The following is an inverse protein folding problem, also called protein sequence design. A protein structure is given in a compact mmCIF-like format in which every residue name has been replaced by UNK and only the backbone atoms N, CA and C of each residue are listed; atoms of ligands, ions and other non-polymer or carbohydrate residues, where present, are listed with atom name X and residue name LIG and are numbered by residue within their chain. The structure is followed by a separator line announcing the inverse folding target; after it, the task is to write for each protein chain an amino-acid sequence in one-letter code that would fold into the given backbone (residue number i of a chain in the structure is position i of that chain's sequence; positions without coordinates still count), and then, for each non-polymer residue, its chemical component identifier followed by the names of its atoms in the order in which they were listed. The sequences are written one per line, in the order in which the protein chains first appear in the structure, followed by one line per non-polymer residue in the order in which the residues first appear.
data_IF_942964739744
#
_entry.id   IF_942964739744
#
_cell.length_a   1.000
_cell.length_b   1.000
_cell.length_c   1.000
_cell.angle_alpha   90.00
_cell.angle_beta   90.00
_cell.angle_gamma   90.00
#
_symmetry.space_group_name_H-M   'P 1'
#
loop_
_entity.id
_entity.type
_entity.pdbx_description
1 polymer ?
#
# COMPACT_ATOMS: atom_id res chain seq x y z
N UNK A 1 24.03 -12.46 -30.49
CA UNK A 1 22.28 -12.69 -30.18
C UNK A 1 22.32 -12.17 -28.65
N UNK A 2 21.72 -11.22 -28.69
CA UNK A 2 21.43 -9.99 -27.52
C UNK A 2 20.77 -10.72 -26.47
N UNK A 3 22.14 -10.80 -25.03
CA UNK A 3 21.04 -11.19 -23.95
C UNK A 3 20.56 -9.88 -22.81
N UNK A 4 20.55 -8.77 -23.86
CA UNK A 4 20.03 -7.40 -23.52
C UNK A 4 18.85 -7.10 -23.37
N UNK A 5 17.61 -7.53 -24.12
CA UNK A 5 16.64 -7.86 -24.41
C UNK A 5 15.70 -8.38 -23.81
N UNK A 6 16.25 -9.61 -23.34
CA UNK A 6 15.63 -10.65 -22.23
C UNK A 6 15.06 -10.25 -21.09
N UNK A 7 15.99 -9.22 -20.58
CA UNK A 7 16.06 -8.73 -19.26
C UNK A 7 15.20 -7.41 -19.45
N UNK A 8 14.87 -7.10 -20.41
CA UNK A 8 14.04 -6.01 -20.61
C UNK A 8 12.48 -6.27 -20.90
N UNK A 9 11.82 -7.74 -21.06
CA UNK A 9 10.90 -7.87 -21.43
C UNK A 9 9.93 -8.70 -20.17
N UNK A 10 11.06 -9.16 -19.18
CA UNK A 10 10.23 -9.80 -17.79
C UNK A 10 10.41 -9.03 -16.49
N UNK A 11 10.44 -7.53 -17.22
CA UNK A 11 10.92 -6.93 -15.83
C UNK A 11 9.43 -6.45 -15.67
N UNK A 12 8.30 -5.89 -16.85
CA UNK A 12 7.22 -5.44 -16.69
C UNK A 12 5.89 -6.17 -16.72
N UNK A 13 6.39 -7.55 -16.27
CA UNK A 13 4.92 -8.34 -16.49
C UNK A 13 4.02 -8.11 -15.48
N UNK A 14 4.41 -7.73 -14.58
CA UNK A 14 3.42 -7.71 -13.04
C UNK A 14 3.24 -6.59 -12.03
N UNK A 15 3.70 -5.83 -13.13
CA UNK A 15 3.51 -4.11 -12.24
C UNK A 15 1.99 -3.33 -13.13
N UNK A 16 1.10 -3.06 -12.46
CA UNK A 16 -0.27 -2.33 -13.38
C UNK A 16 0.29 -0.96 -14.28
N UNK A 17 0.34 -1.34 -15.41
CA UNK A 17 0.51 -0.13 -16.16
C UNK A 17 -0.36 1.35 -15.91
N UNK A 18 0.46 2.14 -15.92
CA UNK A 18 -0.10 3.63 -15.96
C UNK A 18 -1.45 3.82 -16.15
N UNK A 19 -1.55 4.03 -17.23
CA UNK A 19 -3.10 4.37 -17.96
C UNK A 19 -4.15 3.42 -17.22
N UNK A 20 -3.70 2.04 -17.03
CA UNK A 20 -4.66 1.37 -16.03
C UNK A 20 -5.12 2.08 -14.08
N UNK A 21 -3.99 2.78 -13.80
CA UNK A 21 -4.59 3.54 -12.80
C UNK A 21 -5.09 4.45 -12.85
N UNK A 22 -4.87 5.27 -14.17
CA UNK A 22 -5.99 6.43 -14.11
C UNK A 22 -7.34 6.12 -14.17
N UNK A 23 -7.97 5.56 -15.13
CA UNK A 23 -9.44 4.29 -15.33
C UNK A 23 -9.78 3.85 -14.12
N UNK A 24 -9.20 3.55 -12.94
CA UNK A 24 -9.37 3.86 -11.39
C UNK A 24 -9.92 4.29 -10.61
N UNK A 25 -9.68 5.36 -11.16
CA UNK A 25 -9.59 7.18 -10.74
C UNK A 25 -10.36 7.90 -11.08
N UNK A 26 -11.78 7.24 -10.60
CA UNK A 26 -12.84 8.03 -11.53
C UNK A 26 -14.19 8.11 -10.26
N UNK A 27 -15.43 8.38 -10.44
CA UNK A 27 -15.91 8.69 -9.34
C UNK A 27 -16.87 7.65 -9.11
N UNK A 28 -17.12 6.48 -9.76
CA UNK A 28 -17.60 5.15 -9.57
C UNK A 28 -16.89 4.30 -8.52
N UNK A 29 -15.16 4.80 -8.41
CA UNK A 29 -13.98 4.09 -7.56
C UNK A 29 -14.38 5.01 -6.42
N UNK A 30 -14.82 6.17 -6.21
CA UNK A 30 -15.43 6.50 -4.64
C UNK A 30 -16.40 6.08 -4.31
N UNK A 31 -17.44 5.49 -4.93
CA UNK A 31 -18.79 4.92 -4.42
C UNK A 31 -18.35 3.72 -4.22
N UNK A 32 -17.60 2.73 -4.56
CA UNK A 32 -16.82 1.46 -4.37
C UNK A 32 -15.81 1.16 -2.78
N UNK A 33 -15.14 2.36 -3.23
CA UNK A 33 -14.04 2.53 -2.47
C UNK A 33 -13.68 3.88 -1.79
N UNK A 34 -14.42 4.66 -0.48
CA UNK A 34 -14.40 5.21 -0.21
C UNK A 34 -13.44 5.45 0.50
N UNK A 35 -12.10 6.68 0.70
CA UNK A 35 -10.78 6.32 1.28
C UNK A 35 -11.15 6.58 2.89
N UNK A 36 -11.82 7.61 2.81
CA UNK A 36 -12.40 8.24 4.39
C UNK A 36 -13.06 6.79 5.14
N UNK A 37 -14.26 6.03 4.62
CA UNK A 37 -14.63 5.76 5.71
C UNK A 37 -13.61 4.28 5.67
N UNK A 38 -12.85 3.69 4.73
CA UNK A 38 -12.30 2.57 4.44
C UNK A 38 -10.72 2.96 6.08
N UNK A 39 -9.84 4.13 6.33
CA UNK A 39 -9.10 5.14 6.63
C UNK A 39 -9.56 5.35 7.73
N UNK A 40 -10.18 6.14 8.49
CA UNK A 40 -10.74 6.59 9.22
C UNK A 40 -10.80 5.75 10.63
N UNK A 41 -10.70 4.12 10.25
CA UNK A 41 -11.33 3.75 11.78
C UNK A 41 -9.90 3.26 12.50
N UNK A 42 -8.56 3.62 11.45
CA UNK A 42 -7.29 3.09 11.45
C UNK A 42 -6.32 4.38 12.26
N UNK A 43 -6.51 5.53 11.24
CA UNK A 43 -5.46 6.62 11.15
C UNK A 43 -6.10 7.54 12.08
N UNK A 44 -4.93 7.82 13.11
CA UNK A 44 -5.35 9.37 13.60
C UNK A 44 -4.47 10.75 13.09
N UNK A 45 -4.72 11.52 13.63
CA UNK A 45 -4.37 12.80 13.79
C UNK A 45 -2.87 12.68 14.66
N UNK A 46 -1.78 13.58 13.68
CA UNK A 46 -0.46 12.84 14.36
C UNK A 46 0.23 11.36 13.98
N UNK A 47 -0.38 10.70 13.31
CA UNK A 47 0.34 9.52 12.76
C UNK A 47 1.12 9.54 11.92
N UNK A 48 2.05 8.53 11.87
CA UNK A 48 2.99 8.53 10.75
C UNK A 48 2.72 7.33 9.93
N UNK A 49 2.20 7.69 8.83
CA UNK A 49 1.07 6.47 8.26
C UNK A 49 1.87 5.88 6.94
N UNK A 50 2.41 4.38 6.45
CA UNK A 50 2.93 4.06 5.11
C UNK A 50 1.61 4.01 4.21
N UNK A 51 1.91 4.07 2.84
CA UNK A 51 0.93 3.99 1.52
C UNK A 51 1.67 2.89 0.87
N UNK A 52 1.67 1.68 0.74
CA UNK A 52 2.36 1.00 -0.18
C UNK A 52 1.81 0.45 -1.66
N UNK A 53 2.73 1.14 -2.50
CA UNK A 53 2.30 0.59 -3.83
C UNK A 53 0.86 1.88 -4.24
N UNK A 54 1.15 3.49 -3.80
CA UNK A 54 0.24 3.99 -3.75
C UNK A 54 -0.42 4.65 -4.92
N UNK A 55 -0.01 3.81 -6.22
CA UNK A 55 -0.66 4.37 -7.16
C UNK A 55 0.02 6.38 -7.64
N UNK A 56 -1.38 6.80 -8.28
CA UNK A 56 -1.14 7.97 -8.14
C UNK A 56 -1.84 8.61 -6.93
N UNK A 57 -1.93 8.40 -5.98
CA UNK A 57 -2.02 8.49 -4.78
C UNK A 57 -3.68 8.66 -3.87
N UNK A 58 -4.60 7.83 -4.80
CA UNK A 58 -5.75 7.71 -3.99
C UNK A 58 -6.57 7.61 -2.78
N UNK A 59 -5.86 6.91 -2.07
CA UNK A 59 -5.45 7.01 -0.50
C UNK A 59 -4.28 7.76 -0.13
N UNK A 60 -3.37 8.23 -0.54
CA UNK A 60 -2.51 8.95 -0.11
C UNK A 60 -2.74 10.38 0.38
N UNK A 61 -3.55 10.67 -0.52
CA UNK A 61 -4.41 12.32 -0.43
C UNK A 61 -5.33 12.35 0.88
N UNK A 62 -6.09 11.39 0.73
CA UNK A 62 -6.73 11.27 2.30
C UNK A 62 -6.08 10.72 3.67
N UNK A 63 -4.95 9.73 3.36
CA UNK A 63 -4.43 9.84 4.41
C UNK A 63 -3.86 11.02 4.92
N UNK A 64 -3.10 11.74 4.06
CA UNK A 64 -2.74 13.16 4.25
C UNK A 64 -3.47 14.11 5.26
N UNK A 65 -4.30 13.97 4.70
CA UNK A 65 -6.07 14.99 5.71
C UNK A 65 -6.02 14.13 6.96
N UNK A 66 -6.05 12.64 6.87
CA UNK A 66 -6.14 12.24 8.40
C UNK A 66 -5.42 12.34 9.37
N UNK A 67 -4.17 12.39 8.77
CA UNK A 67 -2.73 12.38 9.71
C UNK A 67 -2.95 13.74 10.18
N UNK A 68 -3.41 14.78 9.59
CA UNK A 68 -3.54 16.41 10.06
C UNK A 68 -1.68 16.92 10.13
N UNK A 69 -1.49 18.34 10.14
CA UNK A 69 -0.79 18.74 10.46
C UNK A 69 0.71 18.03 11.30
N UNK A 70 0.52 17.58 12.24
CA UNK A 70 1.35 16.94 12.93
C UNK A 70 2.26 15.01 13.10
N UNK A 71 0.76 14.88 11.77
CA UNK A 71 1.47 13.66 11.36
C UNK A 71 2.38 13.07 9.77
N UNK A 72 2.41 12.13 9.68
CA UNK A 72 2.95 11.95 8.47
C UNK A 72 2.69 11.02 7.45
N UNK A 73 2.42 10.70 6.19
CA UNK A 73 2.57 9.62 4.67
C UNK A 73 3.21 9.81 4.26
N UNK A 74 4.00 8.64 4.18
CA UNK A 74 5.38 7.83 3.88
C UNK A 74 4.73 7.02 2.51
N UNK A 75 4.99 7.84 1.41
CA UNK A 75 4.36 7.12 -0.34
C UNK A 75 5.41 6.45 -0.84
N UNK A 76 5.14 5.16 -0.73
CA UNK A 76 6.56 4.53 -1.55
C UNK A 76 5.88 3.65 -2.55
N UNK A 77 6.64 4.10 -3.66
CA UNK A 77 6.46 3.47 -4.91
C UNK A 77 8.17 2.88 -5.42
N UNK A 78 7.57 1.92 -6.22
CA UNK A 78 8.81 1.44 -7.42
C UNK A 78 9.32 2.26 -8.80
N UNK A 79 7.84 3.29 -8.61
CA UNK A 79 7.86 3.80 -9.69
C UNK A 79 8.13 5.16 -9.33
N UNK A 80 9.21 6.07 -10.05
CA UNK A 80 8.90 7.44 -10.17
C UNK A 80 8.40 8.42 -10.59
N UNK A 81 7.21 7.21 -12.22
CA UNK A 81 6.10 8.28 -12.64
C UNK A 81 5.22 8.52 -11.42
N UNK A 82 5.23 7.37 -10.69
CA UNK A 82 3.66 7.30 -9.57
C UNK A 82 3.54 8.42 -8.63
N UNK A 83 5.29 8.65 -8.00
CA UNK A 83 5.28 9.67 -6.80
C UNK A 83 5.48 10.73 -7.14
N UNK A 84 5.58 10.95 -8.81
CA UNK A 84 5.53 12.43 -9.49
C UNK A 84 4.12 12.88 -9.58
N UNK A 85 3.23 11.51 -10.03
CA UNK A 85 1.47 12.10 -9.88
C UNK A 85 1.06 12.29 -8.51
N UNK A 86 1.93 11.86 -7.77
CA UNK A 86 1.42 12.08 -6.23
C UNK A 86 1.66 13.45 -5.79
N UNK A 87 3.07 13.87 -5.84
CA UNK A 87 3.49 15.00 -5.87
C UNK A 87 2.19 16.54 -6.55
N UNK A 88 2.46 16.14 -7.57
CA UNK A 88 1.34 17.12 -8.24
C UNK A 88 -0.20 17.76 -7.69
N UNK A 89 -0.57 16.31 -7.16
CA UNK A 89 -1.91 15.89 -6.24
C UNK A 89 -1.85 16.55 -5.18
N UNK A 90 -0.59 16.25 -4.56
CA UNK A 90 -0.50 16.76 -3.16
C UNK A 90 -0.34 18.52 -2.95
N UNK A 91 0.25 19.05 -4.11
CA UNK A 91 0.15 20.28 -3.84
C UNK A 91 -0.78 21.12 -3.86
N UNK A 92 -1.83 20.13 -5.73
CA UNK A 92 -3.53 20.58 -5.78
C UNK A 92 -3.95 20.40 -4.47
N UNK A 93 -4.18 19.40 -3.84
CA UNK A 93 -4.89 19.67 -2.30
C UNK A 93 -4.22 20.37 -0.72
N UNK A 94 -3.20 21.18 -1.00
CA UNK A 94 -2.47 21.97 0.26
C UNK A 94 -1.96 20.63 1.31
N UNK A 95 -2.08 19.37 0.47
CA UNK A 95 -1.00 18.75 1.62
C UNK A 95 0.13 17.84 1.50
N UNK A 96 0.59 18.59 0.68
CA UNK A 96 2.53 18.01 0.09
C UNK A 96 3.57 18.11 1.39
N UNK A 97 3.10 18.65 1.99
CA UNK A 97 4.45 19.18 3.52
C UNK A 97 4.02 17.97 4.43
N UNK A 98 2.83 16.81 4.39
CA UNK A 98 2.56 15.90 4.97
C UNK A 98 2.81 14.62 4.37
N UNK A 99 3.11 15.04 3.15
CA UNK A 99 3.66 13.26 2.11
C UNK A 99 5.33 13.40 1.82
N UNK A 100 6.00 12.22 2.41
CA UNK A 100 7.00 12.12 2.07
C UNK A 100 6.96 10.93 0.77
N UNK A 101 7.45 11.39 -0.04
CA UNK A 101 7.66 10.51 -1.40
C UNK A 101 8.77 9.90 -1.17
N UNK A 102 8.80 8.27 -1.15
CA UNK A 102 9.79 7.06 -1.42
C UNK A 102 10.09 6.16 -2.47
N UNK A 103 11.23 6.27 -3.39
CA UNK A 103 11.04 5.90 -4.50
C UNK A 103 12.16 4.01 -3.74
N UNK A 104 11.30 2.99 -4.00
CA UNK A 104 11.76 1.42 -3.49
C UNK A 104 12.00 1.01 -4.34
N UNK A 105 12.70 -0.39 -4.22
CA UNK A 105 13.35 -0.74 -4.91
C UNK A 105 12.71 -2.09 -4.94
N UNK A 106 12.83 -3.19 -5.98
CA UNK A 106 11.93 -4.21 -5.78
C UNK A 106 12.83 -5.45 -5.05
N UNK A 107 13.95 -4.95 -4.33
CA UNK A 107 14.40 -6.29 -3.05
C UNK A 107 14.11 -5.47 -2.24
N UNK A 108 13.70 -4.06 -2.18
CA UNK A 108 13.72 -3.79 -0.40
C UNK A 108 12.38 -2.12 -0.58
N UNK A 109 11.63 -2.24 0.30
CA UNK A 109 10.91 -0.75 0.41
C UNK A 109 11.96 0.27 0.96
N UNK A 110 12.91 0.14 1.45
CA UNK A 110 14.28 1.00 1.69
C UNK A 110 13.22 2.59 2.84
N UNK A 111 12.67 2.17 3.21
CA UNK A 111 11.93 2.55 4.70
C UNK A 111 12.42 1.85 5.80
N UNK A 112 13.17 3.20 6.82
CA UNK A 112 13.77 2.62 8.22
C UNK A 112 13.07 3.32 8.85
N UNK A 113 11.79 3.67 9.46
CA UNK A 113 10.96 4.33 10.02
C UNK A 113 9.81 3.74 10.78
N UNK A 114 9.46 3.32 11.81
CA UNK A 114 8.29 2.68 12.56
C UNK A 114 6.97 3.25 12.13
N UNK A 115 6.37 2.56 11.98
CA UNK A 115 4.61 3.49 11.21
C UNK A 115 3.71 3.10 12.37
N UNK A 116 2.72 4.07 12.60
CA UNK A 116 1.80 3.63 13.05
C UNK A 116 0.66 2.65 12.30
N UNK A 117 0.48 2.97 11.21
CA UNK A 117 -0.50 2.47 10.09
C UNK A 117 0.28 1.90 8.88
N UNK A 118 -0.23 0.81 8.29
CA UNK A 118 0.31 0.26 6.79
C UNK A 118 -0.88 0.15 5.79
N UNK A 119 -0.76 0.41 4.94
CA UNK A 119 -1.71 0.23 3.72
C UNK A 119 -1.13 -0.27 3.00
N UNK A 120 -1.63 -1.75 1.77
CA UNK A 120 -1.40 -1.92 0.55
C UNK A 120 -2.43 -2.26 0.09
N UNK A 121 -3.42 -1.55 -1.01
CA UNK A 121 -4.38 -1.39 -1.46
C UNK A 121 -4.04 -2.10 -2.57
N UNK A 122 -4.52 -3.37 -2.93
CA UNK A 122 -3.87 -4.12 -4.56
C UNK A 122 -3.26 -4.06 -5.15
N UNK A 123 -1.74 -4.20 -4.37
CA UNK A 123 -0.63 -4.31 -4.69
C UNK A 123 0.02 -5.80 -4.29
N UNK A 124 -0.05 -6.36 -3.56
CA UNK A 124 0.65 -7.75 -2.40
C UNK A 124 0.65 -8.78 -3.66
N UNK A 125 -0.18 -8.69 -4.34
CA UNK A 125 -0.03 -9.77 -5.50
C UNK A 125 0.72 -9.53 -6.74
N UNK A 126 1.08 -8.23 -6.79
CA UNK A 126 2.36 -7.64 -7.55
C UNK A 126 3.53 -8.24 -7.01
N UNK A 127 3.83 -8.23 -5.94
CA UNK A 127 4.98 -8.61 -5.03
C UNK A 127 5.68 -9.94 -5.43
N UNK A 128 6.78 -10.13 -6.14
CA UNK A 128 7.55 -11.25 -6.21
C UNK A 128 7.87 -12.01 -4.98
N UNK A 129 8.34 -11.84 -4.08
CA UNK A 129 8.65 -12.39 -2.79
C UNK A 129 7.94 -11.46 -2.03
N UNK A 130 6.78 -12.00 -1.89
CA UNK A 130 5.78 -11.87 -0.38
C UNK A 130 6.28 -12.26 0.90
N UNK A 131 6.58 -13.09 0.96
CA UNK A 131 7.08 -13.83 2.32
C UNK A 131 8.14 -12.53 3.23
N UNK A 132 8.95 -12.29 2.30
CA UNK A 132 10.31 -11.01 2.22
C UNK A 132 9.70 -9.90 2.66
N UNK A 133 8.57 -9.61 1.81
CA UNK A 133 7.94 -8.28 1.47
C UNK A 133 6.89 -8.18 3.04
N UNK A 134 6.71 -9.21 3.53
CA UNK A 134 5.53 -9.07 4.52
C UNK A 134 6.15 -8.65 5.60
N UNK A 135 7.63 -9.60 5.80
CA UNK A 135 8.33 -9.48 7.35
C UNK A 135 9.29 -8.12 7.15
N UNK A 136 9.32 -7.48 5.73
CA UNK A 136 9.39 -6.07 5.85
C UNK A 136 8.53 -5.10 6.24
N UNK A 137 7.44 -5.28 6.07
CA UNK A 137 6.51 -4.27 6.71
C UNK A 137 6.40 -4.76 8.27
N UNK A 138 6.65 -5.89 8.16
CA UNK A 138 6.05 -6.25 10.12
C UNK A 138 7.35 -5.55 10.93
N UNK A 139 8.44 -5.24 10.38
CA UNK A 139 9.64 -4.80 10.63
C UNK A 139 9.62 -3.36 10.99
N UNK A 140 8.56 -2.86 9.77
CA UNK A 140 8.31 -1.28 10.02
C UNK A 140 6.91 -0.62 11.04
N UNK A 141 6.19 -1.71 11.43
CA UNK A 141 5.30 -1.40 11.79
C UNK A 141 5.44 -1.62 13.43
N UNK A 142 4.69 -0.21 14.21
CA UNK A 142 5.20 -0.26 15.50
C UNK A 142 4.55 -0.82 16.09
N UNK A 143 4.55 -1.23 17.39
CA UNK A 143 3.74 -2.67 18.20
C UNK A 143 2.58 -2.47 18.40
N UNK A 144 2.13 -1.70 18.64
CA UNK A 144 0.52 -1.05 18.60
C UNK A 144 -0.33 -0.49 17.67
N UNK A 145 0.58 -0.90 16.35
CA UNK A 145 0.70 -0.18 14.88
C UNK A 145 -0.73 -1.41 14.60
N UNK A 146 -1.30 -0.80 12.90
CA UNK A 146 -2.35 -1.57 12.62
C UNK A 146 -1.88 -1.70 10.86
N UNK A 147 -1.82 -2.99 10.36
CA UNK A 147 -1.58 -3.01 8.95
C UNK A 147 -2.68 -3.59 8.09
N UNK A 148 -3.24 -2.91 6.93
CA UNK A 148 -4.46 -3.46 6.34
C UNK A 148 -4.13 -3.82 5.04
N UNK A 149 -4.14 -5.15 4.80
CA UNK A 149 -3.90 -5.58 3.06
C UNK A 149 -5.30 -5.64 2.27
N UNK A 150 -5.45 -5.70 1.38
CA UNK A 150 -6.36 -5.51 0.59
C UNK A 150 -6.69 -5.92 -0.80
N UNK A 151 -6.81 -7.33 -1.08
CA UNK A 151 -6.60 -7.27 -2.54
C UNK A 151 -8.21 -7.72 -3.23
N UNK A 152 -7.79 -7.55 -4.68
CA UNK A 152 -8.96 -7.39 -5.75
C UNK A 152 -9.97 -8.97 -5.88
N UNK A 153 -10.94 -9.41 -5.55
CA UNK A 153 -11.37 -10.79 -5.66
C UNK A 153 -11.78 -11.19 -6.92
N UNK A 154 -11.42 -10.22 -8.18
CA UNK A 154 -11.48 -10.62 -9.78
C UNK A 154 -10.14 -10.57 -10.01
N UNK A 155 -8.93 -10.63 -9.23
CA UNK A 155 -7.51 -10.88 -9.78
C UNK A 155 -7.02 -11.80 -8.75
N UNK A 156 -7.11 -11.72 -7.51
CA UNK A 156 -6.32 -12.78 -6.42
C UNK A 156 -7.63 -13.38 -6.24
N UNK A 157 -7.59 -15.12 -6.36
CA UNK A 157 -8.12 -16.29 -5.92
C UNK A 157 -8.44 -15.77 -4.58
N UNK A 158 -9.63 -16.93 -3.76
CA UNK A 158 -9.59 -17.36 -2.53
C UNK A 158 -7.83 -17.75 -1.75
N UNK A 159 -7.49 -18.82 -2.58
CA UNK A 159 -6.25 -19.55 -2.12
C UNK A 159 -5.47 -18.79 -2.13
N UNK A 160 -5.24 -17.55 -3.10
CA UNK A 160 -4.10 -16.92 -3.00
C UNK A 160 -3.94 -16.37 -2.16
N UNK A 161 -5.22 -15.36 -1.67
CA UNK A 161 -5.60 -14.43 -0.91
C UNK A 161 -4.85 -15.16 0.84
N UNK A 162 -5.40 -16.35 1.17
CA UNK A 162 -4.87 -17.38 2.23
C UNK A 162 -3.73 -17.78 2.26
N UNK A 163 -2.81 -17.66 0.91
CA UNK A 163 -1.57 -18.38 1.17
C UNK A 163 -0.60 -16.63 1.58
N UNK A 164 -1.33 -15.51 1.43
CA UNK A 164 -0.66 -14.22 1.79
C UNK A 164 -0.64 -14.04 3.00
N UNK A 165 -2.50 -14.55 3.77
CA UNK A 165 -2.16 -14.29 5.23
C UNK A 165 -1.17 -15.76 5.79
N UNK A 166 -1.32 -16.89 5.39
CA UNK A 166 -0.34 -17.59 6.28
C UNK A 166 1.48 -17.19 6.12
N UNK A 167 1.65 -16.10 4.91
CA UNK A 167 2.98 -15.63 5.10
C UNK A 167 2.98 -14.18 5.97
N UNK A 168 1.67 -13.53 6.33
CA UNK A 168 1.57 -12.45 6.99
C UNK A 168 1.76 -12.71 8.78
N UNK A 169 1.36 -14.41 8.95
CA UNK A 169 1.82 -14.72 9.96
C UNK A 169 2.83 -15.29 10.21
N UNK A 170 3.50 -16.32 9.46
CA UNK A 170 5.02 -16.38 9.50
C UNK A 170 6.07 -15.15 9.44
N UNK A 171 5.37 -13.51 9.08
CA UNK A 171 5.81 -12.69 9.59
C UNK A 171 6.15 -12.29 10.80
N UNK A 172 4.85 -12.97 11.89
CA UNK A 172 4.66 -12.30 13.31
C UNK A 172 3.36 -11.26 12.96
N UNK A 173 2.96 -11.63 12.27
CA UNK A 173 0.98 -10.32 11.95
C UNK A 173 0.07 -11.75 12.49
N UNK A 174 -0.76 -11.38 13.48
CA UNK A 174 -2.30 -11.58 14.20
C UNK A 174 -3.36 -11.15 13.11
N UNK A 175 -4.00 -11.87 12.38
CA UNK A 175 -5.34 -11.42 12.05
C UNK A 175 -6.33 -10.72 13.03
N UNK A 176 -6.14 -9.41 13.25
CA UNK A 176 -7.71 -8.37 14.18
C UNK A 176 -8.59 -8.75 13.43
N UNK A 177 -9.01 -8.70 12.20
CA UNK A 177 -10.14 -8.02 11.83
C UNK A 177 -10.02 -8.61 10.13
N UNK A 178 -11.18 -8.74 9.42
CA UNK A 178 -11.51 -8.78 7.78
C UNK A 178 -13.26 -8.05 7.51
N UNK A 179 -12.37 -6.67 7.38
CA UNK A 179 -13.21 -5.45 6.97
C UNK A 179 -13.65 -6.11 5.80
N UNK A 180 -15.00 -5.52 5.74
CA UNK A 180 -16.07 -6.04 4.23
C UNK A 180 -15.60 -5.19 3.48
N UNK A 181 -14.70 -4.75 2.40
CA UNK A 181 -14.29 -3.72 1.41
C UNK A 181 -15.33 -4.58 -0.11
N UNK A 182 -15.39 -3.72 -0.51
CA UNK A 182 -16.28 -3.84 -2.28
C UNK A 182 -15.26 -4.72 -3.00
N UNK A 183 -15.53 -5.68 -3.60
CA UNK A 183 -14.69 -6.26 -4.77
C UNK A 183 -13.70 -6.96 -4.06
N UNK A 184 -13.44 -6.82 -3.27
CA UNK A 184 -11.89 -6.94 -2.39
C UNK A 184 -12.38 -8.05 -1.10
N UNK A 185 -10.89 -8.92 -0.97
CA UNK A 185 -10.56 -9.56 0.45
C UNK A 185 -9.91 -8.74 1.27
N UNK A 186 -10.20 -8.53 2.37
CA UNK A 186 -9.33 -7.48 3.10
C UNK A 186 -8.93 -8.21 4.49
N UNK A 187 -7.55 -7.56 5.05
CA UNK A 187 -7.40 -8.32 6.24
C UNK A 187 -6.91 -7.52 7.14
N UNK A 188 -6.64 -7.01 8.32
CA UNK A 188 -6.19 -6.35 9.19
C UNK A 188 -5.63 -6.71 10.21
N UNK A 189 -4.30 -6.59 10.48
CA UNK A 189 -3.35 -6.76 11.23
C UNK A 189 -2.64 -6.26 12.39
N UNK A 190 -2.62 -6.67 13.33
CA UNK A 190 -1.81 -6.24 14.48
C UNK A 190 -0.53 -6.91 14.50
N UNK A 191 0.54 -7.06 15.24
CA UNK A 191 1.98 -7.22 15.84
C UNK A 191 1.41 -8.27 16.59
N UNK A 192 1.70 -9.75 16.95
CA UNK A 192 1.53 -10.87 17.86
C UNK A 192 2.60 -9.97 19.23
N UNK A 193 1.68 -10.29 20.22
CA UNK A 193 2.13 -10.06 21.32
C UNK A 193 3.23 -10.93 21.91
N UNK A 194 4.40 -10.81 22.02
CA UNK A 194 5.46 -11.63 22.97
C UNK A 194 5.00 -11.66 24.01
#
# INVERSE_FOLDING_TARGET
MNKISDLFFFRFRHVCPRWLCFTFDNVFRKLLHDPYKILQPYIKEGDTVLDVGPGIGYFTIPMAKLVGDSGRVIAADIQQKMLSAIKKRAERWGVQQRIALHLSSAASLGVDIKVDFILAFWMVHEVPDKQRFLAGLYSLLKDDGKFLMVEPKFHVSSGKFVQALDYAREAGFALDDSPNISLSRAALFIKTKE
#
